data_IF_577441371518
#
_entry.id   IF_577441371518
#
_cell.length_a   1.000
_cell.length_b   1.000
_cell.length_c   1.000
_cell.angle_alpha   90.00
_cell.angle_beta   90.00
_cell.angle_gamma   90.00
#
_symmetry.space_group_name_H-M   'P 1'
#
loop_
_entity.id
_entity.type
_entity.pdbx_description
1 polymer ?
#
# COMPACT_ATOMS: atom_id res chain seq x y z
N UNK A 1 -3.67 -11.95 8.84
CA UNK A 1 -3.09 -12.95 9.51
C UNK A 1 -1.13 -12.35 9.58
N UNK A 2 -0.76 -12.19 11.10
CA UNK A 2 0.33 -11.96 10.97
C UNK A 2 1.45 -12.46 11.01
N UNK A 3 2.63 -12.65 10.38
CA UNK A 3 4.38 -13.42 10.55
C UNK A 3 4.28 -14.38 11.52
N UNK A 4 3.84 -14.36 12.66
CA UNK A 4 3.86 -15.26 13.57
C UNK A 4 2.60 -16.17 12.96
N UNK A 5 1.70 -15.56 12.77
CA UNK A 5 0.21 -16.66 12.46
C UNK A 5 0.69 -17.50 11.28
N UNK A 6 1.11 -17.07 10.19
CA UNK A 6 1.79 -17.95 9.10
C UNK A 6 2.97 -18.67 9.78
N UNK A 7 3.71 -18.36 10.70
CA UNK A 7 4.66 -19.66 11.21
C UNK A 7 4.02 -20.65 11.91
N UNK A 8 3.04 -20.36 12.53
CA UNK A 8 2.19 -21.54 12.89
C UNK A 8 1.09 -22.64 12.33
N UNK A 9 1.27 -22.13 11.37
CA UNK A 9 0.31 -22.45 9.96
C UNK A 9 1.68 -23.52 8.97
N UNK A 10 2.37 -22.89 8.91
CA UNK A 10 3.22 -23.51 7.74
C UNK A 10 4.61 -24.26 8.40
N UNK A 11 4.74 -23.61 10.02
CA UNK A 11 6.05 -24.47 9.98
C UNK A 11 7.45 -23.48 10.11
N UNK A 12 7.17 -22.84 9.09
CA UNK A 12 8.22 -22.08 8.66
C UNK A 12 8.70 -20.91 9.49
N UNK A 13 9.89 -20.57 9.97
CA UNK A 13 9.93 -19.49 10.84
C UNK A 13 9.62 -18.29 10.33
N UNK A 14 9.10 -17.49 10.90
CA UNK A 14 8.64 -15.41 10.98
C UNK A 14 9.90 -15.00 10.37
N UNK A 15 10.91 -15.55 10.56
CA UNK A 15 12.45 -14.71 9.76
C UNK A 15 12.03 -14.59 8.56
N UNK A 16 12.19 -16.15 8.02
CA UNK A 16 12.66 -16.60 6.92
C UNK A 16 11.55 -15.93 6.33
N UNK A 17 10.12 -16.17 6.30
CA UNK A 17 9.05 -15.32 6.14
C UNK A 17 9.59 -13.77 5.61
N UNK A 18 10.36 -13.27 6.86
CA UNK A 18 9.92 -11.76 6.66
C UNK A 18 11.19 -11.63 5.49
N UNK A 19 12.28 -12.33 5.13
CA UNK A 19 12.57 -12.55 4.32
C UNK A 19 12.95 -12.46 2.36
N UNK A 20 12.16 -13.35 2.59
CA UNK A 20 11.32 -13.41 1.37
C UNK A 20 10.68 -12.59 1.19
N UNK A 21 9.69 -12.19 1.60
CA UNK A 21 8.62 -10.81 1.71
C UNK A 21 9.44 -9.51 1.11
N UNK A 22 10.70 -9.21 1.91
CA UNK A 22 11.92 -8.28 1.72
C UNK A 22 12.31 -8.64 -0.31
N UNK A 23 12.68 -9.60 -0.19
CA UNK A 23 13.31 -10.20 -1.27
C UNK A 23 12.46 -9.84 -2.86
N UNK A 24 11.22 -10.13 -2.52
CA UNK A 24 10.03 -10.17 -3.56
C UNK A 24 9.64 -8.99 -3.68
N UNK A 25 9.50 -8.02 -3.03
CA UNK A 25 9.06 -6.92 -2.71
C UNK A 25 10.21 -6.23 -3.68
N UNK A 26 11.41 -6.21 -3.42
CA UNK A 26 12.72 -5.47 -4.40
C UNK A 26 12.25 -5.49 -6.18
N UNK A 27 11.47 -6.99 -6.05
CA UNK A 27 11.31 -7.45 -7.63
C UNK A 27 10.00 -6.68 -8.13
N UNK A 28 9.48 -6.49 -7.31
CA UNK A 28 7.75 -5.58 -7.45
C UNK A 28 7.90 -4.18 -8.25
N UNK A 29 7.46 -3.67 -9.47
CA UNK A 29 7.41 -2.99 -10.79
C UNK A 29 6.86 -1.19 -9.28
N UNK A 30 6.90 -0.31 -9.39
CA UNK A 30 6.60 1.03 -8.45
C UNK A 30 5.59 1.24 -8.79
N UNK A 31 5.32 1.07 -10.13
CA UNK A 31 3.67 1.11 -10.34
C UNK A 31 3.01 -0.08 -11.65
N UNK A 32 2.02 -0.30 -11.37
CA UNK A 32 1.11 -0.81 -12.73
C UNK A 32 1.14 -0.33 -13.69
N UNK A 33 1.56 -1.10 -15.04
CA UNK A 33 1.95 -0.38 -16.21
C UNK A 33 0.72 -0.73 -16.77
N UNK A 34 -0.41 -0.11 -16.80
CA UNK A 34 -1.66 0.00 -17.41
C UNK A 34 -1.48 0.11 -19.55
N UNK A 35 -1.24 -1.21 -19.89
CA UNK A 35 -0.80 -1.14 -21.35
C UNK A 35 -2.33 0.25 -22.03
N UNK A 36 -3.44 0.80 -21.27
CA UNK A 36 -4.93 1.53 -21.95
C UNK A 36 -4.73 2.51 -20.31
N UNK A 37 -4.65 3.87 -20.71
CA UNK A 37 -5.28 5.10 -20.08
C UNK A 37 -6.78 4.24 -19.69
N UNK A 38 -7.35 4.24 -17.96
CA UNK A 38 -8.51 3.94 -18.01
C UNK A 38 -9.08 5.11 -17.96
N UNK A 39 -10.50 5.27 -18.61
CA UNK A 39 -11.38 6.35 -18.50
C UNK A 39 -11.70 6.69 -17.43
N UNK A 40 -11.99 6.30 -15.86
CA UNK A 40 -12.16 6.48 -14.90
C UNK A 40 -11.23 6.02 -13.87
N UNK A 41 -10.16 6.81 -12.97
CA UNK A 41 -9.69 6.31 -11.86
C UNK A 41 -10.47 6.68 -10.46
N UNK A 42 -9.97 6.35 -9.25
CA UNK A 42 -10.47 6.63 -8.10
C UNK A 42 -9.49 6.77 -7.19
N UNK A 43 -9.19 8.14 -6.48
CA UNK A 43 -8.64 8.45 -5.27
C UNK A 43 -9.09 7.75 -3.84
N UNK A 44 -8.42 6.55 -3.49
CA UNK A 44 -8.42 6.53 -1.98
C UNK A 44 -7.54 6.60 -0.96
N UNK A 45 -7.82 7.01 0.53
CA UNK A 45 -6.85 7.49 1.43
C UNK A 45 -6.88 6.30 2.48
N UNK A 46 -5.36 5.79 2.45
CA UNK A 46 -5.31 4.54 3.79
C UNK A 46 -4.59 5.39 4.86
N UNK A 47 -5.41 5.62 6.19
CA UNK A 47 -4.52 6.48 7.38
C UNK A 47 -3.55 5.20 8.16
N UNK A 48 -3.01 4.84 8.33
CA UNK A 48 -2.18 4.17 9.60
C UNK A 48 -0.97 4.23 10.17
N UNK A 49 -0.40 3.57 11.20
CA UNK A 49 0.44 3.92 11.57
C UNK A 49 1.67 2.83 11.71
N UNK A 50 3.07 3.65 11.87
CA UNK A 50 4.33 2.77 11.58
C UNK A 50 5.35 3.20 12.40
N UNK A 51 5.88 2.02 12.92
CA UNK A 51 6.58 1.79 14.32
C UNK A 51 5.70 2.38 15.64
N UNK A 52 5.28 3.55 15.74
CA UNK A 52 4.56 3.73 17.21
C UNK A 52 3.35 4.49 17.30
N UNK A 53 2.48 4.36 17.52
CA UNK A 53 1.00 4.55 17.31
C UNK A 53 1.08 6.36 17.57
N UNK A 54 1.97 7.44 17.43
CA UNK A 54 1.82 8.82 16.98
C UNK A 54 1.91 8.87 15.92
N UNK A 55 2.84 8.38 15.05
CA UNK A 55 3.58 8.31 13.51
C UNK A 55 2.31 7.72 12.70
N UNK A 56 1.41 8.66 12.41
CA UNK A 56 0.38 8.20 11.19
C UNK A 56 0.80 8.55 9.77
N UNK A 57 0.64 8.17 9.10
CA UNK A 57 0.99 7.96 8.14
C UNK A 57 -0.31 7.57 6.71
N UNK A 58 0.17 8.17 6.38
CA UNK A 58 -1.50 8.01 5.08
C UNK A 58 -0.84 7.23 3.77
N UNK A 59 -1.36 6.26 2.80
CA UNK A 59 -1.18 5.94 1.36
C UNK A 59 -2.25 6.63 1.31
N UNK A 60 -2.10 7.12 0.06
CA UNK A 60 -3.30 7.74 -1.52
C UNK A 60 -2.90 6.54 -2.34
N UNK A 61 -4.07 5.83 -2.73
CA UNK A 61 -3.68 5.20 -4.22
C UNK A 61 -4.88 5.43 -4.76
N UNK A 62 -4.64 5.52 -5.82
CA UNK A 62 -5.03 5.65 -7.78
C UNK A 62 -5.42 3.97 -8.16
N UNK A 63 -6.91 4.21 -8.07
CA UNK A 63 -7.32 2.32 -8.81
C UNK A 63 -7.87 2.57 -9.92
N UNK A 64 -7.70 1.78 -11.04
CA UNK A 64 -8.71 2.10 -11.76
C UNK A 64 -10.07 1.39 -11.50
N UNK A 65 -11.30 2.26 -11.99
CA UNK A 65 -12.77 1.72 -11.17
C UNK A 65 -12.98 0.44 -12.19
N UNK A 66 -12.85 0.34 -13.24
CA UNK A 66 -13.09 -0.70 -14.23
C UNK A 66 -12.17 -1.87 -14.62
N UNK A 67 -10.85 -2.30 -13.61
CA UNK A 67 -10.16 -3.26 -14.23
C UNK A 67 -9.47 -3.52 -12.63
N UNK A 68 -8.87 -4.83 -12.47
CA UNK A 68 -8.21 -4.82 -10.87
C UNK A 68 -6.71 -4.50 -11.06
N UNK A 69 -6.52 -3.18 -10.42
CA UNK A 69 -4.99 -2.81 -10.69
C UNK A 69 -5.02 -1.58 -9.87
N UNK A 70 -3.70 -1.19 -9.30
CA UNK A 70 -3.43 0.02 -8.58
C UNK A 70 -2.80 0.88 -9.54
N UNK A 71 -3.14 2.46 -9.80
CA UNK A 71 -2.75 3.26 -10.72
C UNK A 71 -0.99 3.42 -10.61
N UNK A 72 -1.35 3.92 -9.18
CA UNK A 72 -0.19 4.47 -8.38
C UNK A 72 -0.43 5.13 -7.03
N UNK A 73 0.68 5.09 -6.31
CA UNK A 73 0.29 4.89 -5.16
C UNK A 73 1.47 6.42 -4.50
N UNK A 74 1.10 6.88 -3.74
CA UNK A 74 1.99 7.82 -2.42
C UNK A 74 1.68 7.89 -1.08
N UNK A 75 2.90 7.57 -0.34
CA UNK A 75 2.93 7.68 0.96
C UNK A 75 3.29 9.36 1.23
N UNK A 76 2.84 9.45 2.64
CA UNK A 76 2.68 11.14 2.96
C UNK A 76 1.93 11.08 3.93
N UNK A 77 2.28 12.32 4.69
CA UNK A 77 1.40 12.89 6.02
C UNK A 77 0.13 13.00 5.70
N UNK A 78 -1.08 13.20 6.04
CA UNK A 78 -2.43 13.82 6.56
C UNK A 78 -2.35 14.95 5.09
N UNK A 79 -3.03 14.89 4.09
CA UNK A 79 -3.03 16.05 3.20
C UNK A 79 -4.24 17.34 4.19
N UNK A 80 -3.63 17.98 4.71
CA UNK A 80 -4.29 19.72 5.29
C UNK A 80 -5.24 19.05 4.19
N UNK A 81 -6.44 19.32 4.59
CA UNK A 81 -8.31 19.67 3.83
C UNK A 81 -7.34 21.24 3.97
N UNK A 82 -7.64 22.04 2.66
CA UNK A 82 -7.37 23.51 2.45
C UNK A 82 -8.70 23.93 2.89
N UNK A 83 -8.53 24.88 3.49
CA UNK A 83 -9.64 25.67 4.29
C UNK A 83 -10.45 25.77 2.50
N UNK A 84 -11.73 25.35 2.42
CA UNK A 84 -12.47 26.37 1.24
C UNK A 84 -12.39 28.05 1.33
N UNK A 85 -11.65 28.49 0.07
CA UNK A 85 -11.36 29.62 0.23
C UNK A 85 -13.00 29.90 0.34
N UNK A 86 -13.36 30.75 1.21
CA UNK A 86 -14.59 32.35 1.28
C UNK A 86 -14.13 32.98 0.41
#
# INVERSE_FOLDING_TARGET
MGFRGIERVTGVSRTTIMDWVKQVGKLLPDSYNSETIPEVGELDELETFVGKKKNKICIGTAVDHFRDGILGWVIGGLARRVPSAT
#
